data_IF_401037368270
#
_entry.id   IF_401037368270
#
_cell.length_a   1.000
_cell.length_b   1.000
_cell.length_c   1.000
_cell.angle_alpha   90.00
_cell.angle_beta   90.00
_cell.angle_gamma   90.00
#
_symmetry.space_group_name_H-M   'P 1'
#
loop_
_entity.id
_entity.type
_entity.pdbx_description
1 polymer ?
#
# COMPACT_ATOMS: atom_id res chain seq x y z
N UNK A 1 2.72 7.09 -20.87
CA UNK A 1 3.80 7.20 -20.08
C UNK A 1 3.95 8.66 -18.94
N UNK A 2 3.44 8.89 -18.09
CA UNK A 2 3.93 10.52 -17.15
C UNK A 2 5.30 10.91 -17.11
N UNK A 3 6.22 11.11 -18.43
CA UNK A 3 7.05 12.28 -17.75
C UNK A 3 7.20 12.18 -16.25
N UNK A 4 7.96 11.98 -14.97
CA UNK A 4 8.13 11.91 -13.92
C UNK A 4 9.68 12.35 -13.69
N UNK A 5 9.83 14.29 -14.14
CA UNK A 5 10.95 14.38 -13.88
C UNK A 5 11.63 13.92 -12.92
N UNK A 6 12.72 13.14 -12.61
CA UNK A 6 12.98 12.67 -11.70
C UNK A 6 14.23 13.85 -11.62
N UNK A 7 14.07 14.43 -10.32
CA UNK A 7 14.95 15.25 -9.70
C UNK A 7 16.29 15.19 -10.17
N UNK A 8 16.62 13.66 -9.36
CA UNK A 8 18.29 12.92 -9.43
C UNK A 8 18.41 11.85 -9.94
N UNK A 9 19.65 11.03 -10.12
CA UNK A 9 19.70 9.68 -10.44
C UNK A 9 19.79 8.93 -8.98
N UNK A 10 19.83 9.42 -8.04
CA UNK A 10 19.44 9.12 -6.57
C UNK A 10 18.26 8.11 -6.22
N UNK A 11 18.12 6.76 -5.79
CA UNK A 11 16.76 5.96 -5.71
C UNK A 11 16.41 6.52 -4.67
N UNK A 12 17.01 6.88 -3.65
CA UNK A 12 16.08 7.38 -2.69
C UNK A 12 15.05 8.41 -3.30
N UNK A 13 15.66 9.51 -3.61
CA UNK A 13 15.22 10.69 -4.24
C UNK A 13 13.73 10.16 -5.87
N UNK A 14 14.33 8.98 -6.08
CA UNK A 14 13.42 8.62 -7.34
C UNK A 14 11.53 7.85 -6.43
N UNK A 15 12.46 7.29 -5.32
CA UNK A 15 11.11 6.38 -4.38
C UNK A 15 10.33 7.79 -3.89
N UNK A 16 11.00 9.03 -3.43
CA UNK A 16 10.13 9.70 -2.82
C UNK A 16 9.39 10.64 -3.40
N UNK A 17 9.79 10.61 -4.95
CA UNK A 17 9.00 11.17 -6.31
C UNK A 17 7.79 10.57 -6.26
N UNK A 18 7.74 9.47 -5.73
CA UNK A 18 5.92 8.08 -5.53
C UNK A 18 5.83 8.22 -3.99
N UNK A 19 6.29 8.41 -3.61
CA UNK A 19 6.06 7.88 -1.89
C UNK A 19 5.80 8.56 -0.98
N UNK A 20 6.95 10.24 -1.21
CA UNK A 20 7.38 11.07 -0.13
C UNK A 20 6.42 12.54 0.10
N UNK A 21 5.43 11.18 1.03
CA UNK A 21 4.09 12.21 1.45
C UNK A 21 3.60 12.05 2.70
N UNK A 22 2.24 12.40 3.46
CA UNK A 22 1.75 11.62 4.70
C UNK A 22 0.91 11.09 4.38
N UNK A 23 0.81 10.64 3.15
CA UNK A 23 -0.42 9.73 3.19
C UNK A 23 -0.20 8.43 2.17
N UNK A 24 0.61 8.66 1.40
CA UNK A 24 1.24 7.49 -0.06
C UNK A 24 1.30 6.49 1.03
N UNK A 25 2.11 5.92 2.00
CA UNK A 25 2.40 5.15 2.86
C UNK A 25 1.30 4.68 3.49
N UNK A 26 0.35 5.18 4.21
CA UNK A 26 -1.02 4.89 4.69
C UNK A 26 -1.62 3.95 3.65
N UNK A 27 -2.16 4.87 2.90
CA UNK A 27 -2.60 3.97 1.70
C UNK A 27 -2.39 2.85 1.33
N UNK A 28 -0.65 2.99 1.27
CA UNK A 28 -0.17 1.27 0.92
C UNK A 28 -0.41 0.02 2.22
N UNK A 29 -0.17 0.86 3.29
CA UNK A 29 -0.34 -0.08 4.25
C UNK A 29 -1.69 -0.36 4.46
N UNK A 30 -2.76 0.16 4.05
CA UNK A 30 -4.28 -0.63 4.22
C UNK A 30 -4.56 -1.48 3.08
N UNK A 31 -3.97 -0.73 1.82
CA UNK A 31 -4.33 -1.97 0.92
C UNK A 31 -3.66 -3.77 1.50
N UNK A 32 -2.35 -3.49 1.59
CA UNK A 32 -1.66 -4.76 2.09
C UNK A 32 -1.92 -5.39 3.28
N UNK A 33 -2.16 -4.48 4.40
CA UNK A 33 -2.89 -4.93 5.62
C UNK A 33 -4.40 -5.26 6.29
N UNK A 34 -4.61 -4.10 5.69
CA UNK A 34 -6.10 -3.56 5.76
C UNK A 34 -6.77 -4.31 4.45
N UNK A 35 -6.36 -4.57 3.95
CA UNK A 35 -7.32 -5.41 2.13
C UNK A 35 -7.89 -4.78 2.04
N UNK A 36 -8.19 -3.63 2.49
CA UNK A 36 -9.01 -2.54 1.65
C UNK A 36 -9.14 -2.08 0.33
N UNK A 37 -9.91 -1.99 -0.57
CA UNK A 37 -10.09 -2.51 -2.23
C UNK A 37 -11.06 -0.89 -2.62
N UNK A 38 -11.91 -0.77 -2.05
CA UNK A 38 -13.01 0.50 -2.55
C UNK A 38 -12.82 1.55 -1.69
N UNK A 39 -12.65 2.58 -2.19
CA UNK A 39 -12.24 4.41 -2.26
C UNK A 39 -13.27 4.33 -1.07
N UNK A 40 -14.14 3.86 -0.27
CA UNK A 40 -14.81 4.61 0.75
C UNK A 40 -14.29 3.53 2.16
N UNK A 41 -13.36 2.44 1.63
CA UNK A 41 -12.69 1.85 3.17
C UNK A 41 -12.05 2.51 3.33
N UNK A 42 -10.67 3.51 2.10
CA UNK A 42 -9.81 4.55 2.67
C UNK A 42 -10.19 5.98 3.40
N UNK A 43 -11.19 6.05 2.79
CA UNK A 43 -11.87 7.05 3.36
C UNK A 43 -12.22 7.35 4.81
N UNK A 44 -12.42 5.79 5.04
CA UNK A 44 -13.22 5.47 6.66
C UNK A 44 -11.98 5.54 7.16
N UNK A 45 -10.96 5.22 6.64
CA UNK A 45 -9.78 4.83 7.81
C UNK A 45 -9.56 6.05 8.84
N UNK A 46 -9.00 5.61 10.06
CA UNK A 46 -9.23 6.50 11.18
C UNK A 46 -8.05 7.62 10.90
N UNK A 47 -7.09 7.92 10.02
CA UNK A 47 -6.23 8.92 9.63
C UNK A 47 -7.18 10.02 8.98
N UNK A 48 -8.68 9.88 8.19
CA UNK A 48 -9.47 11.02 7.76
C UNK A 48 -8.70 11.60 7.14
N UNK A 49 -8.28 10.63 6.12
CA UNK A 49 -7.44 12.00 4.76
C UNK A 49 -8.47 12.28 3.65
N UNK A 50 -8.51 13.36 3.44
CA UNK A 50 -9.50 13.86 2.51
C UNK A 50 -9.76 13.85 1.28
N UNK A 51 -11.16 13.37 0.59
CA UNK A 51 -11.14 12.73 -0.35
C UNK A 51 -10.32 13.10 -1.86
N UNK A 52 -9.95 14.37 -2.13
CA UNK A 52 -9.21 15.27 -3.20
C UNK A 52 -7.67 14.49 -2.78
N UNK A 53 -7.44 14.24 -1.68
CA UNK A 53 -6.09 13.99 -1.73
C UNK A 53 -6.01 12.23 -1.84
N UNK A 54 -6.66 11.71 -1.11
CA UNK A 54 -7.14 10.62 -1.79
C UNK A 54 -6.76 9.97 -2.69
N UNK A 55 -7.69 10.83 -3.77
CA UNK A 55 -7.65 10.67 -4.91
C UNK A 55 -6.78 10.75 -5.52
N UNK A 56 -5.82 11.71 -5.60
CA UNK A 56 -4.48 11.98 -6.33
C UNK A 56 -3.81 10.96 -5.78
N UNK A 57 -3.45 10.74 -4.41
CA UNK A 57 -3.03 9.43 -3.97
C UNK A 57 -3.12 8.21 -4.82
N UNK A 58 -4.24 7.64 -4.74
CA UNK A 58 -4.60 6.38 -5.29
C UNK A 58 -3.97 6.39 -6.94
N UNK A 59 -4.34 7.68 -8.02
CA UNK A 59 -3.92 7.82 -9.27
C UNK A 59 -2.54 7.52 -9.76
N UNK A 60 -1.63 8.43 -8.38
CA UNK A 60 -0.64 8.41 -8.41
C UNK A 60 0.37 7.44 -8.40
N UNK A 61 -0.15 6.12 -7.56
CA UNK A 61 -0.12 4.91 -6.82
C UNK A 61 -0.50 4.00 -8.46
N UNK A 62 -1.51 4.35 -9.16
CA UNK A 62 -1.88 3.85 -10.08
C UNK A 62 -0.72 4.07 -11.67
N UNK A 63 -0.48 5.73 -11.87
CA UNK A 63 0.71 5.55 -12.84
C UNK A 63 1.61 5.17 -12.34
N UNK A 64 2.03 4.45 -11.34
CA UNK A 64 3.42 4.37 -10.93
C UNK A 64 3.60 2.59 -10.73
N UNK A 65 2.41 2.43 -11.37
CA UNK A 65 2.28 0.96 -11.62
C UNK A 65 2.25 0.22 -10.39
N UNK A 66 1.85 0.37 -9.42
CA UNK A 66 2.09 0.18 -8.11
C UNK A 66 0.18 -0.71 -7.36
N UNK A 67 -1.11 0.16 -8.19
CA UNK A 67 -1.80 -0.19 -7.58
C UNK A 67 -2.83 -0.63 -9.10
N UNK A 68 -3.93 -1.22 -9.19
CA UNK A 68 -4.58 -1.47 -10.74
C UNK A 68 -5.73 -1.21 -10.38
N UNK A 69 -6.56 -0.03 -10.88
CA UNK A 69 -8.03 0.05 -11.00
C UNK A 69 -8.60 -0.56 -11.70
N UNK A 70 -9.84 -1.29 -11.26
CA UNK A 70 -10.29 -2.36 -12.45
C UNK A 70 -12.10 -2.54 -11.47
N UNK A 71 -13.00 -2.57 -12.35
CA UNK A 71 -13.91 -2.85 -12.11
C UNK A 71 -13.90 -3.72 -11.16
N UNK A 72 -15.11 -3.97 -10.08
CA UNK A 72 -15.47 -5.19 -9.20
C UNK A 72 -15.75 -6.07 -10.02
N UNK A 73 -16.24 -7.23 -10.04
CA UNK A 73 -16.45 -8.63 -11.10
C UNK A 73 -17.77 -8.63 -10.51
N UNK A 74 -18.44 -8.63 -9.17
CA UNK A 74 -19.25 -9.02 -8.68
C UNK A 74 -20.09 -7.96 -8.30
N UNK A 75 -20.03 -6.47 -8.78
CA UNK A 75 -20.47 -5.52 -9.04
C UNK A 75 -20.03 -4.34 -10.03
N UNK A 76 -20.51 -4.79 -11.17
CA UNK A 76 -19.77 -3.81 -12.45
C UNK A 76 -19.86 -2.62 -12.14
N UNK A 77 -20.36 -1.42 -11.60
CA UNK A 77 -20.76 -0.20 -11.01
C UNK A 77 -19.55 0.51 -10.43
N UNK A 78 -18.73 -0.45 -9.21
CA UNK A 78 -18.08 -0.04 -8.38
C UNK A 78 -16.66 -0.65 -9.09
N UNK A 79 -15.71 0.42 -8.54
CA UNK A 79 -14.29 0.28 -8.73
C UNK A 79 -13.05 -0.45 -7.55
N UNK A 80 -12.76 -1.47 -7.80
CA UNK A 80 -11.83 -1.87 -6.81
C UNK A 80 -10.18 -1.67 -7.18
N UNK A 81 -9.74 -1.25 -5.89
CA UNK A 81 -8.06 -1.07 -6.05
C UNK A 81 -7.11 -2.47 -5.82
N UNK A 82 -6.40 -2.98 -6.87
CA UNK A 82 -5.85 -3.86 -6.75
C UNK A 82 -4.62 -4.01 -6.76
N UNK A 83 -3.66 -4.65 -5.12
CA UNK A 83 -2.47 -3.96 -5.36
C UNK A 83 -1.38 -4.93 -6.41
N UNK A 84 -0.45 -4.26 -6.51
CA UNK A 84 0.68 -5.63 -7.50
C UNK A 84 1.79 -5.81 -6.93
N UNK A 85 2.65 -6.87 -7.40
CA UNK A 85 3.83 -7.26 -6.65
C UNK A 85 4.77 -6.14 -6.68
N UNK A 86 4.87 -4.68 -7.21
CA UNK A 86 5.82 -4.10 -7.30
C UNK A 86 5.03 -3.11 -5.55
N UNK A 87 4.24 -3.21 -5.38
CA UNK A 87 3.90 -2.46 -4.24
C UNK A 87 4.11 -3.02 -3.20
N UNK A 88 3.64 -4.64 -3.40
CA UNK A 88 4.40 -5.51 -1.93
C UNK A 88 5.90 -5.65 -1.60
N UNK A 89 6.84 -4.82 -2.16
CA UNK A 89 7.90 -4.42 -2.61
C UNK A 89 8.88 -3.72 -1.46
N UNK A 90 7.06 -3.14 -1.26
CA UNK A 90 7.41 -2.14 0.05
C UNK A 90 7.00 -2.38 1.44
N UNK A 91 6.37 -3.82 1.64
CA UNK A 91 6.30 -4.13 2.96
C UNK A 91 7.40 -4.43 3.82
N UNK A 92 8.99 -4.82 3.16
CA UNK A 92 9.84 -4.50 4.39
C UNK A 92 9.93 -3.24 4.92
N UNK A 93 9.99 -2.10 3.62
CA UNK A 93 10.54 -0.98 4.42
C UNK A 93 9.24 -0.42 5.38
N UNK A 94 7.51 -0.80 4.74
CA UNK A 94 6.43 -0.32 6.19
C UNK A 94 6.91 -1.09 7.15
N UNK A 95 7.25 -2.12 7.22
CA UNK A 95 7.80 -2.79 8.66
C UNK A 95 9.07 -2.34 9.20
N UNK A 96 9.39 -1.21 8.93
CA UNK A 96 10.77 -0.54 10.04
C UNK A 96 10.25 0.89 9.21
N UNK A 97 9.35 1.10 9.10
CA UNK A 97 8.79 2.51 9.34
C UNK A 97 7.98 2.23 10.59
N UNK A 98 7.29 0.96 10.82
CA UNK A 98 6.08 0.47 11.78
C UNK A 98 6.81 0.42 13.48
N UNK A 99 8.25 -0.44 12.70
CA UNK A 99 9.05 -0.09 14.29
C UNK A 99 9.46 0.73 14.73
N UNK A 100 10.23 1.65 13.64
CA UNK A 100 10.82 2.73 14.10
C UNK A 100 10.00 3.98 14.54
N UNK A 101 8.32 3.54 14.24
CA UNK A 101 7.47 4.48 14.86
C UNK A 101 7.16 4.32 16.18
N UNK A 102 7.12 2.67 16.32
CA UNK A 102 6.95 2.16 17.69
C UNK A 102 7.88 2.60 18.91
N UNK A 103 9.21 2.89 18.16
CA UNK A 103 10.15 3.39 19.39
C UNK A 103 10.06 4.47 19.69
N UNK A 104 9.72 5.32 18.68
CA UNK A 104 10.22 6.95 18.90
C UNK A 104 8.57 7.96 18.80
N UNK A 105 7.68 7.38 19.25
CA UNK A 105 6.19 7.26 18.88
C UNK A 105 5.45 7.33 20.35
N UNK A 106 5.34 7.33 21.18
CA UNK A 106 5.11 7.23 23.01
C UNK A 106 3.41 7.15 22.04
N UNK A 107 2.99 6.20 22.99
CA UNK A 107 1.02 6.09 22.80
C UNK A 107 0.45 6.05 21.34
N UNK A 108 1.60 5.26 20.16
CA UNK A 108 1.43 4.63 19.14
C UNK A 108 1.21 2.98 19.62
N UNK A 109 0.53 2.19 19.10
CA UNK A 109 0.18 0.81 19.21
C UNK A 109 0.54 -0.03 18.09
N UNK A 110 1.76 -0.32 18.19
CA UNK A 110 2.29 -1.33 16.94
C UNK A 110 1.59 -2.45 16.91
N UNK A 111 0.94 -2.86 15.84
CA UNK A 111 0.29 -4.03 15.70
C UNK A 111 1.91 -5.25 15.85
N UNK A 112 1.76 -5.68 17.39
CA UNK A 112 2.90 -6.13 17.61
C UNK A 112 3.32 -7.28 17.13
N UNK A 113 1.98 -8.42 16.67
CA UNK A 113 2.07 -9.51 16.83
C UNK A 113 2.77 -9.62 14.92
N UNK A 114 2.50 -8.14 14.00
CA UNK A 114 2.69 -7.84 12.39
C UNK A 114 4.14 -7.95 12.74
N UNK A 115 4.74 -6.84 13.25
CA UNK A 115 5.71 -7.34 13.51
C UNK A 115 6.95 -7.89 13.90
N UNK A 116 6.41 -8.65 15.14
CA UNK A 116 6.74 -10.04 15.37
C UNK A 116 6.87 -11.05 14.58
N UNK A 117 6.11 -11.31 13.90
CA UNK A 117 6.00 -12.33 12.91
C UNK A 117 6.98 -11.54 11.26
N UNK A 118 6.95 -9.90 10.79
CA UNK A 118 8.02 -10.12 9.79
C UNK A 118 9.63 -10.52 10.68
N UNK A 119 9.74 -9.84 11.86
CA UNK A 119 10.82 -10.49 12.17
C UNK A 119 11.27 -11.54 12.77
N UNK A 120 10.13 -13.13 12.49
CA UNK A 120 10.71 -14.37 12.98
C UNK A 120 11.05 -14.73 11.47
N UNK A 121 10.43 -14.60 10.52
CA UNK A 121 10.72 -15.34 9.51
C UNK A 121 10.17 -14.32 8.26
N UNK A 122 11.09 -13.04 7.76
CA UNK A 122 10.66 -12.27 6.61
C UNK A 122 10.25 -12.84 5.17
N UNK A 123 10.85 -14.05 5.03
CA UNK A 123 10.88 -14.75 3.56
C UNK A 123 9.53 -15.28 3.62
N UNK A 124 9.10 -16.03 5.05
CA UNK A 124 7.93 -16.90 5.11
C UNK A 124 6.54 -15.88 4.88
N UNK A 125 6.94 -14.67 5.73
CA UNK A 125 5.62 -13.69 5.72
C UNK A 125 5.91 -12.95 4.59
N UNK A 126 6.65 -12.83 3.93
CA UNK A 126 6.50 -12.05 2.01
C UNK A 126 6.02 -13.30 1.15
N UNK A 127 6.41 -14.49 1.45
CA UNK A 127 5.25 -15.62 0.39
C UNK A 127 3.74 -15.44 0.82
N UNK A 128 3.46 -15.75 2.17
CA UNK A 128 2.68 -16.09 2.17
C UNK A 128 1.41 -14.53 2.16
N UNK A 129 2.20 -13.31 1.96
CA UNK A 129 1.45 -11.85 1.55
C UNK A 129 1.29 -11.99 -0.38
N UNK A 130 2.23 -12.69 -0.86
CA UNK A 130 2.48 -12.86 -2.32
C UNK A 130 1.47 -14.15 -2.63
N UNK A 131 1.20 -14.89 -1.75
CA UNK A 131 0.05 -16.22 -1.87
C UNK A 131 -1.32 -15.36 -2.03
N UNK A 132 -1.33 -14.74 -1.31
CA UNK A 132 -2.79 -14.32 -1.02
C UNK A 132 -3.08 -13.01 -2.10
N UNK A 133 -2.04 -12.44 -2.63
CA UNK A 133 -2.56 -11.18 -3.74
C UNK A 133 -2.78 -12.18 -4.73
N UNK A 134 -1.87 -13.60 -4.96
CA UNK A 134 -2.33 -14.30 -6.17
C UNK A 134 -3.66 -14.89 -6.41
N UNK A 135 -4.34 -15.41 -5.08
CA UNK A 135 -5.21 -15.88 -4.89
C UNK A 135 -6.58 -14.48 -5.11
N UNK A 136 -6.38 -13.80 -4.75
CA UNK A 136 -7.07 -12.73 -4.83
C UNK A 136 -7.18 -12.17 -6.63
N UNK A 137 -6.04 -12.25 -7.10
CA UNK A 137 -6.01 -11.50 -8.61
C UNK A 137 -6.85 -12.84 -9.33
N UNK A 138 -6.74 -14.02 -9.20
CA UNK A 138 -7.63 -15.27 -9.44
C UNK A 138 -9.09 -15.12 -9.35
N UNK A 139 -9.35 -15.06 -8.04
CA UNK A 139 -10.65 -14.50 -8.23
C UNK A 139 -11.27 -13.36 -8.74
N UNK A 140 -10.62 -12.36 -8.68
CA UNK A 140 -11.12 -10.96 -9.80
C UNK A 140 -10.96 -11.41 -11.48
N UNK A 141 -10.28 -12.72 -12.07
CA UNK A 141 -10.60 -12.82 -13.54
C UNK A 141 -12.07 -13.93 -13.71
N UNK A 142 -12.81 -14.40 -12.83
CA UNK A 142 -13.68 -15.20 -13.13
C UNK A 142 -14.83 -14.14 -13.10
#
# INVERSE_FOLDING_TARGET
MTNQIRRSPCPVSCALDILGDKWTLLVVRDLIFLRKRYFGDFQNSPEKIATNILSDRLRKLEAAGMVLRQPDPDHGCRIIYAVTEKCLDLVPTIMELIRWGAKHAPGSNPHENLVQRFEQDPMEFMAEIRLSLRKENEANKE
#
